data_IF_777637946826
#
_entry.id   IF_777637946826
#
_cell.length_a   1.000
_cell.length_b   1.000
_cell.length_c   1.000
_cell.angle_alpha   90.00
_cell.angle_beta   90.00
_cell.angle_gamma   90.00
#
_symmetry.space_group_name_H-M   'P 1'
#
loop_
_entity.id
_entity.type
_entity.pdbx_description
1 polymer ?
#
# COMPACT_ATOMS: atom_id res chain seq x y z
N UNK A 1 -19.25 11.92 -10.91
CA UNK A 1 -18.52 11.49 -8.84
C UNK A 1 -18.97 9.84 -8.91
N UNK A 2 -17.57 9.27 -8.14
CA UNK A 2 -17.63 8.59 -7.66
C UNK A 2 -17.17 8.42 -6.17
N UNK A 3 -17.95 7.85 -5.34
CA UNK A 3 -17.56 7.98 -3.88
C UNK A 3 -17.36 6.75 -3.56
N UNK A 4 -16.75 5.93 -2.37
CA UNK A 4 -16.42 4.65 -1.67
C UNK A 4 -15.17 5.11 -0.36
N UNK A 5 -15.70 3.91 0.42
CA UNK A 5 -15.75 4.07 1.65
C UNK A 5 -14.03 3.01 1.36
N UNK A 6 -12.98 3.55 2.00
CA UNK A 6 -12.21 2.37 2.70
C UNK A 6 -11.68 2.66 3.86
N UNK A 7 -11.74 1.42 4.98
CA UNK A 7 -10.48 1.70 6.32
C UNK A 7 -9.56 2.16 5.90
N UNK A 8 -9.40 3.42 6.82
CA UNK A 8 -8.13 4.39 6.62
C UNK A 8 -6.84 3.52 7.41
N UNK A 9 -6.94 2.73 7.96
CA UNK A 9 -5.42 1.88 8.27
C UNK A 9 -5.09 1.16 7.25
N UNK A 10 -6.01 0.91 6.08
CA UNK A 10 -5.78 0.05 4.79
C UNK A 10 -4.75 1.48 4.13
N UNK A 11 -5.11 2.48 3.85
CA UNK A 11 -4.51 3.38 3.39
C UNK A 11 -3.38 3.83 3.68
N UNK A 12 -3.22 4.16 5.52
CA UNK A 12 -1.94 4.00 6.31
C UNK A 12 -1.20 2.93 6.23
N UNK A 13 -1.39 1.94 5.71
CA UNK A 13 -0.64 0.29 5.48
C UNK A 13 0.13 0.47 4.39
N UNK A 14 -0.88 0.65 3.12
CA UNK A 14 -0.39 0.84 2.06
C UNK A 14 0.63 1.68 1.84
N UNK A 15 0.15 3.14 2.57
CA UNK A 15 1.11 4.27 1.84
C UNK A 15 2.97 4.21 2.72
N UNK A 16 3.06 3.14 3.34
CA UNK A 16 4.35 3.12 3.65
C UNK A 16 5.26 2.20 2.86
N UNK A 17 4.65 2.00 1.69
CA UNK A 17 5.45 1.20 0.73
C UNK A 17 5.59 2.34 -0.54
N UNK A 18 4.95 3.67 -0.27
CA UNK A 18 4.79 5.08 -1.82
C UNK A 18 6.59 5.31 -1.64
N UNK A 19 6.95 5.90 -2.92
CA UNK A 19 8.08 6.79 -2.64
C UNK A 19 7.81 8.17 -1.48
N UNK A 20 9.00 8.28 -1.60
CA UNK A 20 9.27 10.02 -0.51
C UNK A 20 10.34 10.68 -1.72
N UNK A 21 10.67 10.20 -2.98
CA UNK A 21 11.44 11.00 -3.85
C UNK A 21 10.27 11.43 -5.36
N UNK A 22 10.48 12.79 -4.17
CA UNK A 22 9.37 13.67 -5.64
C UNK A 22 9.71 13.81 -6.82
N UNK A 23 11.24 13.25 -7.67
CA UNK A 23 11.17 13.34 -8.99
C UNK A 23 10.46 11.73 -9.27
N UNK A 24 9.95 10.79 -8.36
CA UNK A 24 9.41 10.05 -8.89
C UNK A 24 7.45 9.92 -8.77
N UNK A 25 7.38 11.23 -9.08
CA UNK A 25 5.73 11.25 -8.50
C UNK A 25 4.59 10.09 -8.88
N UNK A 26 4.70 9.40 -9.91
CA UNK A 26 3.71 8.04 -10.02
C UNK A 26 4.01 7.59 -8.57
N UNK A 27 5.23 7.28 -8.12
CA UNK A 27 5.27 6.24 -6.99
C UNK A 27 4.93 7.11 -5.38
N UNK A 28 4.60 8.09 -5.65
CA UNK A 28 3.87 9.18 -4.52
C UNK A 28 2.91 8.76 -3.92
N UNK A 29 2.18 7.76 -3.85
CA UNK A 29 1.00 7.50 -3.53
C UNK A 29 0.39 6.22 -3.52
N UNK A 30 -0.78 6.02 -3.08
CA UNK A 30 -1.58 4.51 -3.29
C UNK A 30 -2.40 4.28 -4.52
N UNK A 31 -2.12 3.65 -5.83
CA UNK A 31 -2.73 3.64 -6.54
C UNK A 31 -3.80 2.69 -6.23
N UNK A 32 -4.65 2.89 -6.75
CA UNK A 32 -6.60 2.29 -6.75
C UNK A 32 -6.77 1.76 -8.12
N UNK A 33 -7.04 0.28 -8.18
CA UNK A 33 -7.73 0.17 -8.73
C UNK A 33 -9.05 -0.93 -9.09
N UNK A 34 -9.95 -0.32 -9.80
CA UNK A 34 -10.74 -1.52 -9.86
C UNK A 34 -10.45 -2.86 -10.22
N UNK A 35 -10.91 -3.69 -9.37
CA UNK A 35 -10.97 -5.38 -9.67
C UNK A 35 -12.01 -5.84 -9.98
N UNK A 36 -13.20 -5.44 -9.28
CA UNK A 36 -14.65 -5.84 -9.96
C UNK A 36 -15.49 -4.80 -9.16
N UNK A 37 -16.90 -4.97 -9.51
CA UNK A 37 -18.32 -4.20 -9.04
C UNK A 37 -18.28 -4.21 -7.29
N UNK A 38 -17.09 -5.04 -7.12
CA UNK A 38 -17.32 -4.86 -5.37
C UNK A 38 -15.44 -4.82 -4.73
N UNK A 39 -15.11 -5.12 -5.61
CA UNK A 39 -13.40 -5.19 -5.20
C UNK A 39 -12.57 -4.00 -5.92
N UNK A 40 -11.49 -3.33 -5.45
CA UNK A 40 -10.52 -2.26 -5.04
C UNK A 40 -9.19 -3.25 -4.55
N UNK A 41 -8.60 -2.56 -5.39
CA UNK A 41 -7.01 -3.22 -4.96
C UNK A 41 -6.03 -1.97 -4.58
N UNK A 42 -6.00 -1.60 -3.40
CA UNK A 42 -4.42 -0.18 -3.10
C UNK A 42 -3.15 -1.06 -3.14
N UNK A 43 -2.27 -0.19 -4.01
CA UNK A 43 -0.81 -0.95 -4.12
C UNK A 43 -0.18 0.36 -4.49
N UNK A 44 0.84 0.31 -3.84
CA UNK A 44 1.51 1.23 -3.09
C UNK A 44 3.42 0.57 -3.11
N UNK A 45 4.22 1.63 -4.51
CA UNK A 45 5.85 0.67 -4.24
C UNK A 45 6.61 1.99 -4.32
N UNK A 46 8.42 1.65 -3.81
CA UNK A 46 8.70 2.82 -4.03
C UNK A 46 10.26 2.34 -5.15
N UNK A 47 9.74 1.02 -5.97
CA UNK A 47 10.50 0.20 -6.78
C UNK A 47 11.35 -0.69 -5.91
N UNK A 48 11.71 -0.83 -4.76
CA UNK A 48 12.10 -1.89 -4.35
C UNK A 48 11.19 -2.79 -3.42
N UNK A 49 10.46 -2.34 -3.22
CA UNK A 49 8.94 -2.85 -2.28
C UNK A 49 7.95 -2.56 -2.93
N UNK A 50 6.91 -3.20 -2.60
CA UNK A 50 5.53 -3.00 -3.01
C UNK A 50 4.50 -4.10 -2.03
N UNK A 51 3.30 -3.29 -1.82
CA UNK A 51 2.45 -3.90 -0.90
C UNK A 51 0.96 -3.39 -1.89
N UNK A 52 0.39 -4.89 -2.00
CA UNK A 52 -1.06 -4.47 -2.35
C UNK A 52 -2.07 -4.90 -1.18
N UNK A 53 -3.27 -4.42 -1.04
CA UNK A 53 -4.44 -4.77 0.06
C UNK A 53 -5.77 -4.53 -1.37
N UNK A 54 -6.26 -5.66 -1.08
CA UNK A 54 -7.62 -6.39 -1.36
C UNK A 54 -8.63 -5.30 -0.52
N UNK A 55 -9.74 -4.62 -0.68
CA UNK A 55 -10.80 -3.97 -0.16
C UNK A 55 -11.94 -4.70 -1.02
N UNK A 56 -12.70 -4.92 -0.45
CA UNK A 56 -14.75 -5.40 -0.68
C UNK A 56 -15.34 -3.94 -0.63
N UNK A 57 -15.22 -3.23 -0.86
CA UNK A 57 -16.56 -2.20 -0.72
C UNK A 57 -17.68 -2.17 -0.92
N UNK A 58 -18.76 -1.56 0.48
CA UNK A 58 -20.24 -1.97 0.48
C UNK A 58 -20.88 -2.01 -1.04
N UNK A 59 -20.92 -1.07 -1.93
CA UNK A 59 -21.67 -0.82 -2.80
C UNK A 59 -21.06 -0.86 -4.08
N UNK A 60 -21.91 -0.96 -5.05
CA UNK A 60 -21.67 -1.52 -6.30
C UNK A 60 -20.76 -0.48 -7.15
N UNK A 61 -19.04 -0.80 -7.29
CA UNK A 61 -18.47 0.32 -8.24
C UNK A 61 -19.01 0.23 -9.52
N UNK A 62 -19.15 1.74 -10.05
CA UNK A 62 -19.32 2.05 -11.33
C UNK A 62 -17.97 1.53 -11.86
N UNK A 63 -17.74 1.30 -13.31
CA UNK A 63 -16.13 1.56 -14.08
C UNK A 63 -15.21 3.09 -13.54
N UNK A 64 -14.30 2.70 -13.18
CA UNK A 64 -13.14 3.98 -12.94
C UNK A 64 -11.97 3.97 -13.66
N UNK A 65 -11.28 4.90 -14.06
CA UNK A 65 -10.00 4.78 -14.52
C UNK A 65 -9.37 4.68 -13.09
N UNK A 66 -8.26 3.87 -12.87
CA UNK A 66 -6.93 3.58 -11.76
C UNK A 66 -6.86 5.17 -11.68
N UNK A 67 -6.11 5.36 -10.48
CA UNK A 67 -5.88 6.87 -10.15
C UNK A 67 -5.24 6.43 -8.86
N UNK A 68 -4.33 7.53 -8.42
CA UNK A 68 -3.38 7.32 -7.40
C UNK A 68 -3.50 8.76 -6.28
N UNK A 69 -3.94 7.74 -5.04
CA UNK A 69 -4.07 9.12 -3.63
C UNK A 69 -2.70 9.73 -3.49
N UNK A 70 -2.24 10.85 -3.32
CA UNK A 70 -1.51 11.34 -3.11
C UNK A 70 -0.95 11.24 -1.82
N UNK A 71 0.73 10.71 -1.47
CA UNK A 71 1.05 10.45 0.12
C UNK A 71 0.82 10.98 1.12
N UNK A 72 0.78 12.81 0.52
CA UNK A 72 0.82 13.98 0.72
C UNK A 72 -0.56 13.62 1.54
N UNK A 73 -1.54 13.34 1.56
CA UNK A 73 -3.22 13.70 1.84
C UNK A 73 -3.27 12.56 2.80
N UNK A 74 -2.47 11.43 2.75
CA UNK A 74 -3.04 10.52 3.95
C UNK A 74 -1.98 10.79 4.55
N UNK A 75 -0.82 11.10 4.39
CA UNK A 75 -0.08 11.10 6.25
C UNK A 75 -0.68 12.57 6.55
N UNK A 76 -0.77 13.33 6.18
CA UNK A 76 -2.00 14.82 6.50
C UNK A 76 -3.02 14.28 7.44
N UNK A 77 -3.91 13.07 6.81
CA UNK A 77 -4.72 12.97 7.26
C UNK A 77 -4.29 11.85 8.71
N UNK A 78 -3.21 11.20 8.50
CA UNK A 78 -2.46 10.10 9.81
C UNK A 78 -2.89 11.41 10.77
N UNK A 79 -1.89 12.68 10.50
CA UNK A 79 -1.23 13.47 11.73
C UNK A 79 -2.52 14.02 12.33
N UNK A 80 -3.76 14.11 11.95
CA UNK A 80 -4.94 14.78 12.06
C UNK A 80 -5.61 13.91 13.48
N UNK A 81 -5.77 12.43 12.72
CA UNK A 81 -6.31 11.57 13.43
C UNK A 81 -5.42 11.33 14.54
N UNK A 82 -4.39 11.23 14.36
CA UNK A 82 -3.67 10.75 15.55
C UNK A 82 -3.73 12.02 16.56
N UNK A 83 -3.94 13.41 16.12
CA UNK A 83 -4.16 14.73 16.77
C UNK A 83 -5.42 14.62 17.84
N UNK A 84 -6.32 14.42 17.01
CA UNK A 84 -7.30 13.89 18.06
C UNK A 84 -7.64 13.15 19.11
N UNK A 85 -6.73 12.09 18.43
CA UNK A 85 -6.64 10.72 19.26
C UNK A 85 -5.89 11.10 21.16
N UNK A 86 -4.71 11.97 20.62
CA UNK A 86 -3.69 12.88 21.45
C UNK A 86 -4.99 13.81 22.71
N UNK A 87 -5.78 14.48 22.01
CA UNK A 87 -6.48 15.40 22.46
C UNK A 87 -7.13 14.80 23.30
N UNK A 88 -8.03 13.46 23.31
CA UNK A 88 -8.95 12.74 23.17
C UNK A 88 -8.58 12.09 25.06
N UNK A 89 -7.04 12.01 24.71
CA UNK A 89 -6.22 11.28 25.86
C UNK A 89 -6.12 12.37 26.98
N UNK A 90 -6.05 13.34 26.66
CA UNK A 90 -5.81 14.67 27.40
C UNK A 90 -6.87 15.14 28.15
N UNK A 91 -8.12 14.93 28.04
CA UNK A 91 -9.56 14.91 28.64
C UNK A 91 -10.12 13.64 29.40
N UNK A 92 -9.46 12.81 28.79
CA UNK A 92 -9.84 11.10 29.21
C UNK A 92 -9.30 10.24 30.29
N UNK A 93 -9.45 10.79 31.81
CA UNK A 93 -9.00 10.31 33.25
C UNK A 93 -9.97 9.24 33.90
N UNK A 94 -10.87 9.30 33.19
CA UNK A 94 -12.48 8.53 33.87
C UNK A 94 -12.47 6.94 33.19
N UNK A 95 -11.54 6.15 33.92
CA UNK A 95 -12.31 4.63 33.33
C UNK A 95 -12.77 3.48 32.97
N UNK A 96 -14.21 4.33 33.06
CA UNK A 96 -15.29 3.47 32.39
C UNK A 96 -16.18 4.02 31.20
N UNK A 97 -15.65 5.08 30.52
CA UNK A 97 -16.44 5.73 29.14
C UNK A 97 -15.87 4.75 28.38
N UNK A 98 -17.16 4.03 27.09
CA UNK A 98 -16.80 3.78 26.28
C UNK A 98 -15.48 3.93 25.65
N UNK A 99 -14.46 3.08 24.78
CA UNK A 99 -13.37 3.99 24.19
C UNK A 99 -13.55 4.64 23.23
N UNK A 100 -13.36 5.59 23.62
CA UNK A 100 -13.63 7.16 22.36
C UNK A 100 -11.91 6.61 21.32
N UNK A 101 -11.45 5.67 21.10
CA UNK A 101 -10.49 5.59 20.31
C UNK A 101 -11.15 4.88 18.96
N UNK A 102 -12.55 4.72 18.75
CA UNK A 102 -13.37 4.30 17.85
C UNK A 102 -13.63 5.81 17.04
N UNK A 103 -12.44 6.88 16.58
CA UNK A 103 -13.13 6.99 14.99
C UNK A 103 -13.22 6.24 14.34
N UNK A 104 -14.48 6.81 13.70
CA UNK A 104 -14.61 5.97 12.53
C UNK A 104 -13.61 6.15 11.72
N UNK A 105 -12.83 5.15 11.69
CA UNK A 105 -11.40 5.05 11.42
C UNK A 105 -11.34 5.00 9.03
N UNK A 106 -12.92 4.93 8.59
CA UNK A 106 -13.41 4.92 7.01
C UNK A 106 -13.31 6.40 6.64
N UNK A 107 -11.91 5.99 5.70
CA UNK A 107 -11.69 6.92 4.46
C UNK A 107 -13.18 7.30 3.64
N UNK A 108 -13.63 8.22 3.52
CA UNK A 108 -14.68 8.30 1.99
C UNK A 108 -13.86 8.94 1.02
N UNK A 109 -13.36 7.88 -0.07
CA UNK A 109 -12.48 8.59 -1.51
C UNK A 109 -13.46 8.70 -2.02
N UNK A 110 -13.52 10.26 -2.85
CA UNK A 110 -14.65 10.70 -4.01
C UNK A 110 -13.10 10.98 -5.00
N UNK A 111 -13.98 10.71 -6.35
CA UNK A 111 -13.16 11.05 -7.22
C UNK A 111 -14.22 11.72 -8.36
N UNK A 112 -14.05 12.92 -8.48
CA UNK A 112 -14.62 13.73 -9.60
C UNK A 112 -13.80 13.55 -11.28
N UNK A 113 -12.97 12.95 -11.28
CA UNK A 113 -12.39 13.21 -12.74
C UNK A 113 -11.16 13.85 -13.04
N UNK A 114 -11.22 14.86 -11.82
CA UNK A 114 -9.86 15.85 -12.02
C UNK A 114 -9.16 15.83 -10.41
N UNK A 115 -10.11 15.85 -9.54
CA UNK A 115 -9.80 16.04 -8.18
C UNK A 115 -9.95 14.42 -7.47
N UNK A 116 -9.12 14.33 -6.52
CA UNK A 116 -9.42 13.16 -5.31
C UNK A 116 -9.10 13.91 -3.73
N UNK A 117 -10.53 13.45 -3.30
CA UNK A 117 -10.74 13.88 -1.98
C UNK A 117 -10.45 12.47 -1.17
N UNK A 118 -9.84 12.95 -0.06
CA UNK A 118 -10.52 12.11 1.11
C UNK A 118 -11.10 12.93 2.15
N UNK A 119 -12.23 12.28 2.74
CA UNK A 119 -12.90 12.54 3.65
C UNK A 119 -13.38 12.24 5.07
N UNK A 120 -12.59 12.39 6.13
CA UNK A 120 -13.12 11.18 7.06
C UNK A 120 -14.36 11.51 7.49
N UNK A 121 -15.09 10.42 8.16
CA UNK A 121 -16.24 10.61 9.20
C UNK A 121 -16.73 11.85 10.06
N UNK A 122 -15.76 12.34 10.33
CA UNK A 122 -15.51 13.24 11.19
C UNK A 122 -15.72 15.15 10.41
N UNK A 123 -15.70 15.00 8.94
CA UNK A 123 -15.76 16.10 8.38
C UNK A 123 -14.97 16.73 7.85
N UNK A 124 -13.40 16.05 8.08
CA UNK A 124 -12.32 16.55 7.73
C UNK A 124 -11.93 16.11 6.28
N UNK A 125 -12.05 17.15 5.48
CA UNK A 125 -11.59 16.87 3.70
C UNK A 125 -10.49 17.37 3.47
N UNK A 126 -9.42 16.46 2.68
CA UNK A 126 -8.45 16.97 2.07
C UNK A 126 -8.38 16.77 0.26
N UNK A 127 -8.27 17.30 -0.56
CA UNK A 127 -8.11 17.26 -2.10
C UNK A 127 -7.10 17.57 -3.17
N UNK A 128 -6.50 16.74 -3.77
CA UNK A 128 -5.50 17.08 -4.61
C UNK A 128 -6.13 17.16 -5.88
N UNK A 129 -5.93 18.10 -6.99
CA UNK A 129 -6.35 18.75 -8.41
C UNK A 129 -5.86 17.99 -9.68
N UNK A 130 -4.91 17.30 -9.14
CA UNK A 130 -3.64 16.68 -9.82
C UNK A 130 -3.65 15.10 -9.62
N UNK A 131 -4.11 14.38 -10.29
CA UNK A 131 -4.30 12.98 -10.22
C UNK A 131 -3.74 12.40 -12.01
N UNK A 132 -3.02 11.09 -11.51
CA UNK A 132 -2.61 10.28 -12.92
C UNK A 132 -3.61 10.27 -13.97
N UNK A 133 -4.76 10.90 -14.07
CA UNK A 133 -5.46 10.77 -15.48
C UNK A 133 -5.06 11.88 -16.64
N UNK A 134 -4.09 12.74 -16.54
CA UNK A 134 -3.56 13.71 -17.63
C UNK A 134 -2.90 13.03 -18.40
N UNK A 135 -3.03 13.47 -19.57
CA UNK A 135 -2.45 12.63 -21.15
C UNK A 135 -1.09 12.25 -21.29
N UNK A 136 -0.09 13.50 -20.41
CA UNK A 136 1.29 13.21 -19.98
C UNK A 136 1.70 12.76 -19.07
N UNK A 137 0.86 12.11 -18.11
CA UNK A 137 1.24 12.20 -16.36
C UNK A 137 1.48 10.52 -16.80
N UNK A 138 3.14 10.41 -16.18
CA UNK A 138 3.90 8.77 -15.97
C UNK A 138 2.82 7.68 -15.59
N UNK A 139 2.46 7.04 -16.03
CA UNK A 139 1.75 5.55 -15.35
C UNK A 139 2.03 5.25 -14.57
N UNK A 140 1.51 4.59 -13.74
CA UNK A 140 1.89 3.80 -12.60
C UNK A 140 2.12 2.15 -13.07
N UNK A 141 3.37 1.86 -12.74
CA UNK A 141 4.03 0.52 -13.06
C UNK A 141 2.73 -0.19 -13.05
N UNK A 142 2.74 -1.16 -14.58
CA UNK A 142 2.19 -2.63 -14.63
C UNK A 142 2.25 -3.70 -13.57
N UNK A 143 2.66 -3.53 -12.61
CA UNK A 143 3.07 -4.16 -11.12
C UNK A 143 2.70 -5.81 -11.05
N UNK A 144 1.35 -5.76 -11.80
CA UNK A 144 0.81 -7.37 -11.74
C UNK A 144 1.33 -8.35 -12.43
N UNK A 145 2.22 -7.85 -13.54
CA UNK A 145 2.42 -8.49 -15.30
C UNK A 145 4.11 -8.54 -14.09
N UNK A 146 5.22 -8.10 -13.33
CA UNK A 146 6.31 -8.10 -12.32
C UNK A 146 6.01 -9.35 -11.50
N UNK A 147 4.84 -9.69 -11.38
CA UNK A 147 4.22 -11.06 -10.43
C UNK A 147 4.13 -11.84 -11.13
N UNK A 148 3.45 -11.83 -12.25
CA UNK A 148 3.43 -13.12 -13.35
C UNK A 148 5.02 -13.67 -13.69
N UNK A 149 5.62 -12.12 -14.09
CA UNK A 149 7.33 -12.48 -14.32
C UNK A 149 8.06 -13.75 -12.97
N UNK A 150 7.56 -13.91 -11.94
CA UNK A 150 7.96 -14.73 -10.56
C UNK A 150 7.13 -16.31 -11.25
N UNK A 151 8.09 -16.69 -12.21
CA UNK A 151 8.07 -18.63 -12.36
C UNK A 151 7.48 -18.75 -10.65
N UNK A 152 6.36 -20.39 -10.76
CA UNK A 152 5.58 -20.39 -9.96
C UNK A 152 6.29 -21.38 -9.14
N UNK A 153 8.12 -21.55 -9.20
CA UNK A 153 8.94 -22.60 -8.82
C UNK A 153 8.49 -21.82 -7.12
N UNK A 154 8.62 -22.58 -6.21
CA UNK A 154 8.86 -22.08 -4.96
C UNK A 154 10.49 -22.35 -4.78
N UNK A 155 11.36 -21.81 -4.37
CA UNK A 155 13.01 -22.00 -3.89
C UNK A 155 12.86 -22.73 -2.44
N UNK A 156 13.36 -23.61 -2.08
CA UNK A 156 12.65 -24.74 -1.26
C UNK A 156 14.38 -24.18 -0.50
N UNK A 157 13.91 -22.92 0.65
CA UNK A 157 14.98 -22.49 1.36
C UNK A 157 14.70 -22.98 3.00
N UNK A 158 15.44 -23.42 3.66
CA UNK A 158 15.40 -23.43 5.32
C UNK A 158 15.60 -22.37 6.17
N UNK A 159 16.54 -21.07 5.42
CA UNK A 159 16.66 -20.02 6.40
C UNK A 159 16.74 -18.86 4.95
N UNK A 160 16.24 -17.94 5.43
CA UNK A 160 16.15 -16.47 5.07
C UNK A 160 16.79 -15.52 5.83
N UNK A 161 18.18 -14.58 4.89
CA UNK A 161 18.98 -13.72 5.64
C UNK A 161 17.92 -12.57 4.59
N UNK A 162 17.07 -11.47 5.74
CA UNK A 162 17.07 -10.50 5.35
C UNK A 162 17.44 -8.91 5.85
N UNK A 163 17.85 -8.12 5.50
CA UNK A 163 17.94 -6.64 6.60
C UNK A 163 16.89 -6.22 7.43
N UNK A 164 16.90 -6.02 8.86
CA UNK A 164 15.27 -5.86 9.46
C UNK A 164 14.70 -4.70 8.76
N UNK A 165 16.00 -3.39 8.52
CA UNK A 165 15.19 -2.21 7.80
C UNK A 165 14.24 -2.64 6.78
N UNK A 166 14.67 -3.73 5.70
CA UNK A 166 13.79 -4.30 4.43
C UNK A 166 12.28 -4.52 5.24
N UNK A 167 12.40 -4.89 6.22
CA UNK A 167 10.98 -5.41 7.00
C UNK A 167 10.27 -4.78 7.74
N UNK A 168 11.01 -3.32 8.26
CA UNK A 168 10.56 -2.59 9.01
C UNK A 168 9.13 -1.96 8.70
N UNK A 169 8.87 -1.69 7.36
CA UNK A 169 7.37 -1.40 6.79
C UNK A 169 6.56 -2.25 6.78
N UNK A 170 7.01 -3.67 6.60
CA UNK A 170 5.82 -4.96 6.48
C UNK A 170 5.40 -4.85 8.05
N UNK A 171 6.37 -5.00 8.92
CA UNK A 171 6.15 -5.26 10.56
C UNK A 171 5.27 -3.92 10.92
N UNK A 172 5.60 -2.80 10.19
CA UNK A 172 4.24 -1.78 10.47
C UNK A 172 3.15 -1.89 10.41
N UNK A 173 3.29 -2.31 8.71
CA UNK A 173 1.81 -2.52 7.60
C UNK A 173 1.21 -3.53 8.88
N UNK A 174 1.54 -4.85 9.21
CA UNK A 174 0.96 -6.41 10.15
C UNK A 174 0.75 -5.35 11.61
N UNK A 175 1.05 -4.34 12.53
CA UNK A 175 0.39 -3.44 13.44
C UNK A 175 -0.53 -2.56 12.89
N UNK A 176 -0.52 -2.30 11.68
CA UNK A 176 -1.37 -1.37 11.21
C UNK A 176 -3.08 -1.77 11.03
N UNK A 177 -2.89 -3.19 10.28
CA UNK A 177 -3.88 -3.72 9.93
C UNK A 177 -4.42 -4.19 11.13
N UNK A 178 -3.74 -5.29 11.85
CA UNK A 178 -4.45 -6.15 12.83
C UNK A 178 -3.11 -5.86 14.08
N UNK A 179 -3.49 -4.36 14.95
CA UNK A 179 -2.58 -4.54 16.12
C UNK A 179 -2.45 -5.62 17.18
N UNK A 180 -3.52 -6.93 17.16
CA UNK A 180 -3.55 -7.58 17.95
C UNK A 180 -2.73 -8.81 17.51
N UNK A 181 -2.28 -9.44 16.20
CA UNK A 181 -1.49 -10.11 15.36
C UNK A 181 -0.41 -9.75 14.44
N UNK A 182 0.71 -9.32 14.66
CA UNK A 182 1.50 -8.91 13.82
C UNK A 182 2.87 -9.43 13.93
N UNK A 183 2.48 -10.78 12.76
CA UNK A 183 3.08 -12.24 12.54
C UNK A 183 3.54 -11.75 10.76
N UNK A 184 4.90 -12.18 10.33
CA UNK A 184 4.73 -12.03 9.08
C UNK A 184 5.05 -13.25 8.20
N UNK A 185 4.58 -13.75 7.02
CA UNK A 185 5.06 -15.22 6.58
C UNK A 185 5.98 -14.59 5.25
N UNK A 186 7.32 -15.18 5.01
CA UNK A 186 8.18 -14.64 4.17
C UNK A 186 8.05 -16.21 3.14
N UNK A 187 8.06 -15.89 2.27
CA UNK A 187 8.50 -17.05 1.09
C UNK A 187 9.12 -16.77 -0.18
N UNK A 188 10.01 -17.34 -0.48
CA UNK A 188 11.15 -16.80 -1.59
C UNK A 188 10.51 -17.92 -3.21
N UNK A 189 10.58 -16.97 -3.84
CA UNK A 189 10.33 -17.20 -5.22
C UNK A 189 11.33 -17.14 -6.19
N UNK A 190 11.39 -17.86 -7.12
CA UNK A 190 12.03 -17.58 -8.44
C UNK A 190 13.62 -18.13 -8.57
N UNK A 191 14.41 -18.39 -9.02
CA UNK A 191 15.75 -18.03 -9.07
C UNK A 191 15.96 -16.47 -9.86
N UNK A 192 17.71 -16.70 -9.15
CA UNK A 192 18.38 -15.39 -9.77
C UNK A 192 19.43 -16.66 -10.86
N UNK A 193 19.35 -15.70 -11.96
CA UNK A 193 19.63 -16.09 -13.71
C UNK A 193 21.58 -16.73 -13.47
N UNK A 194 22.13 -16.33 -11.82
CA UNK A 194 23.42 -17.17 -11.97
C UNK A 194 23.48 -17.08 -10.08
N UNK A 195 22.24 -17.71 -9.33
CA UNK A 195 22.27 -17.72 -8.46
C UNK A 195 21.29 -18.64 -7.68
N UNK A 196 21.17 -19.88 -8.04
CA UNK A 196 20.52 -21.19 -7.66
C UNK A 196 19.33 -21.30 -6.47
N UNK A 197 20.39 -20.77 -5.37
CA UNK A 197 20.20 -20.76 -3.88
C UNK A 197 19.21 -19.18 -3.55
N UNK A 198 19.23 -17.92 -3.90
CA UNK A 198 18.64 -16.71 -3.95
C UNK A 198 17.60 -17.01 -4.72
N UNK A 199 16.23 -16.27 -4.07
CA UNK A 199 15.28 -16.43 -4.40
C UNK A 199 15.09 -15.01 -5.61
N UNK A 200 14.53 -14.62 -6.46
CA UNK A 200 14.14 -13.94 -7.46
C UNK A 200 13.98 -12.47 -6.76
N UNK A 201 12.51 -12.73 -6.06
CA UNK A 201 12.12 -11.98 -4.89
C UNK A 201 11.63 -12.58 -4.06
N UNK A 202 11.32 -11.77 -2.48
CA UNK A 202 10.52 -12.61 -1.56
C UNK A 202 8.96 -11.78 -1.25
N UNK A 203 8.32 -12.89 -1.23
CA UNK A 203 6.74 -12.33 -0.80
C UNK A 203 6.41 -12.80 0.85
N UNK A 204 5.71 -11.60 1.06
CA UNK A 204 5.43 -11.26 2.55
C UNK A 204 4.29 -11.16 2.51
N UNK A 205 3.52 -12.18 3.40
CA UNK A 205 2.17 -11.83 3.81
C UNK A 205 1.98 -11.93 5.20
N UNK A 206 0.94 -11.17 5.64
CA UNK A 206 0.48 -11.14 7.30
C UNK A 206 -0.61 -12.41 7.17
N UNK A 207 -0.45 -13.11 8.16
CA UNK A 207 -1.45 -13.89 8.08
C UNK A 207 -3.08 -13.42 8.62
N UNK A 208 -2.92 -12.48 9.14
CA UNK A 208 -4.33 -12.30 10.07
C UNK A 208 -5.17 -11.22 8.83
N UNK A 209 -4.05 -10.66 8.21
CA UNK A 209 -5.05 -9.73 7.00
C UNK A 209 -4.52 -10.85 5.17
N UNK A 210 -5.31 -11.68 4.72
CA UNK A 210 -4.89 -12.11 3.80
C UNK A 210 -5.26 -12.03 2.39
N UNK A 211 -6.28 -10.31 2.68
CA UNK A 211 -6.09 -9.32 1.69
C UNK A 211 -4.41 -8.50 1.33
N UNK A 212 -3.81 -9.00 2.16
CA UNK A 212 -2.17 -8.04 2.34
C UNK A 212 -1.39 -8.91 1.59
N UNK A 213 -0.68 -8.62 0.43
CA UNK A 213 0.54 -9.37 0.02
C UNK A 213 1.54 -8.12 -0.62
N UNK A 214 2.83 -8.53 -0.04
CA UNK A 214 3.87 -7.63 0.40
C UNK A 214 5.27 -7.97 -0.71
N UNK A 215 6.03 -7.95 -1.53
CA UNK A 215 6.53 -8.08 -2.18
C UNK A 215 8.00 -7.67 -1.89
N UNK A 216 8.91 -7.78 -1.65
CA UNK A 216 10.34 -7.16 -1.28
C UNK A 216 11.44 -7.82 -3.14
N UNK A 217 11.36 -6.68 -3.61
CA UNK A 217 11.88 -6.74 -5.24
C UNK A 217 13.41 -7.12 -5.19
N UNK A 218 14.32 -7.65 -5.96
CA UNK A 218 15.64 -8.49 -5.72
C UNK A 218 16.56 -7.27 -5.34
N UNK A 219 16.91 -6.83 -4.18
CA UNK A 219 18.26 -6.28 -3.65
C UNK A 219 19.24 -6.67 -4.86
N UNK A 220 19.51 -6.06 -5.86
CA UNK A 220 21.19 -6.58 -7.09
C UNK A 220 21.82 -6.79 -6.31
N UNK A 221 21.85 -8.23 -5.78
CA UNK A 221 23.52 -8.66 -5.09
C UNK A 221 23.83 -9.37 -6.26
N UNK A 222 25.26 -8.84 -6.12
CA UNK A 222 25.99 -9.08 -7.80
C UNK A 222 25.89 -8.40 -8.64
N UNK A 223 27.25 -8.25 -9.79
CA UNK A 223 27.42 -7.49 -10.83
C UNK A 223 26.05 -7.28 -12.01
N UNK A 224 25.89 -6.35 -12.40
CA UNK A 224 24.43 -6.20 -13.62
C UNK A 224 25.36 -7.09 -14.68
N UNK A 225 24.47 -8.44 -14.45
CA UNK A 225 24.32 -8.52 -15.59
C UNK A 225 23.24 -8.09 -16.41
N UNK A 226 23.68 -7.15 -17.80
CA UNK A 226 23.19 -6.11 -18.54
C UNK A 226 21.77 -6.79 -18.49
N UNK A 227 20.95 -6.60 -17.98
CA UNK A 227 19.30 -6.43 -17.88
C UNK A 227 19.51 -5.10 -18.58
N UNK A 228 18.67 -5.25 -20.48
CA UNK A 228 18.18 -4.27 -20.86
C UNK A 228 17.05 -3.60 -19.85
N UNK A 229 17.53 -2.19 -19.69
CA UNK A 229 16.58 -1.57 -19.23
C UNK A 229 15.17 -1.12 -19.74
N UNK A 230 14.07 -1.86 -18.95
CA UNK A 230 12.84 -1.92 -19.51
C UNK A 230 12.41 -0.56 -20.02
N UNK A 231 11.60 -0.74 -21.24
CA UNK A 231 11.73 0.64 -22.30
C UNK A 231 10.87 1.60 -21.29
N UNK A 232 10.37 1.59 -20.09
CA UNK A 232 9.17 2.73 -19.21
C UNK A 232 10.29 2.99 -18.20
N UNK A 233 11.90 3.04 -18.40
CA UNK A 233 12.91 3.75 -17.16
C UNK A 233 13.92 4.31 -17.80
#
# INVERSE_FOLDING_TARGET
MISFTIPFAKLRAAVLFASQDETRYVLCGVHVERRDAKRIILVATDGRRLATILHQVDDSLPEFRAFTIPAKLIREADITVKGRAFEALAYDLDEDQPNPWRIDENAIVTLDGETVSLAMSDGITYSAEDIEQKKDYPKFPKWSQSLDAFGRSLTPRASISLGAYLLGDFCRAATILHPQSSSLIITGYGQLKDDDDNPACYMIGIPAEPAFLGVLMPVKVGRPAIIEKPDWL
#
